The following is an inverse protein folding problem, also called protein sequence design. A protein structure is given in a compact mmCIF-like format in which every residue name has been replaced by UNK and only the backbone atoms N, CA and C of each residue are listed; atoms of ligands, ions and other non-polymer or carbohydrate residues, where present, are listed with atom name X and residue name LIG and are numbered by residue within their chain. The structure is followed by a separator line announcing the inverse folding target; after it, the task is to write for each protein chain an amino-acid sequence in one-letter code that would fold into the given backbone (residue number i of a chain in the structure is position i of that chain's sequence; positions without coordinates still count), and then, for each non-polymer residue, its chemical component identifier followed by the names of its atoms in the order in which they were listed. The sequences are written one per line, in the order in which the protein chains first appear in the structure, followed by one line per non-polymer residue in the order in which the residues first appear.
data_IF_841360104106
#
_entry.id   IF_841360104106
#
_cell.length_a   1.000
_cell.length_b   1.000
_cell.length_c   1.000
_cell.angle_alpha   90.00
_cell.angle_beta   90.00
_cell.angle_gamma   90.00
#
_symmetry.space_group_name_H-M   'P 1'
#
loop_
_entity.id
_entity.type
_entity.pdbx_description
1 polymer ?
#
# COMPACT_ATOMS: atom_id res chain seq x y z
N UNK A 1 -16.44 17.71 38.27
CA UNK A 1 -16.40 18.14 37.04
C UNK A 1 -15.87 17.25 35.56
N UNK A 2 -17.26 17.25 35.25
CA UNK A 2 -16.68 15.77 34.31
C UNK A 2 -16.56 16.93 33.11
N UNK A 3 -15.36 15.96 32.53
CA UNK A 3 -14.28 16.86 31.49
C UNK A 3 -14.78 16.19 30.20
N UNK A 4 -15.78 16.77 29.69
CA UNK A 4 -16.66 16.60 28.78
C UNK A 4 -15.98 16.88 27.12
N UNK A 5 -16.08 16.18 26.39
CA UNK A 5 -15.23 16.39 25.66
C UNK A 5 -15.73 17.72 24.84
N UNK A 6 -14.45 18.69 24.33
CA UNK A 6 -15.28 19.78 23.80
C UNK A 6 -15.48 19.97 22.20
N UNK A 7 -16.86 20.61 21.78
CA UNK A 7 -17.25 20.14 20.81
C UNK A 7 -15.80 20.36 19.36
N UNK A 8 -14.81 21.17 19.32
CA UNK A 8 -13.68 21.10 18.58
C UNK A 8 -13.46 19.93 18.93
N UNK A 9 -13.25 19.42 19.75
CA UNK A 9 -12.50 17.65 19.96
C UNK A 9 -13.77 16.71 19.37
N UNK A 10 -14.54 16.68 19.18
CA UNK A 10 -15.33 16.07 18.78
C UNK A 10 -15.34 15.86 17.10
N UNK A 11 -15.44 17.77 16.71
CA UNK A 11 -15.33 17.66 15.50
C UNK A 11 -13.99 17.53 14.72
N UNK A 12 -13.13 17.49 15.52
CA UNK A 12 -11.89 16.96 15.27
C UNK A 12 -11.28 15.53 15.11
N UNK A 13 -12.19 15.03 15.82
CA UNK A 13 -12.07 13.55 15.98
C UNK A 13 -12.65 12.87 14.79
N UNK A 14 -13.80 13.31 14.47
CA UNK A 14 -15.09 13.08 13.50
C UNK A 14 -14.80 13.21 12.01
N UNK A 15 -14.01 14.61 11.59
CA UNK A 15 -14.33 15.04 10.53
C UNK A 15 -12.14 14.84 10.28
N UNK A 16 -11.94 15.08 10.65
CA UNK A 16 -10.20 14.97 10.55
C UNK A 16 -9.23 13.75 10.94
N UNK A 17 -9.62 13.52 12.33
CA UNK A 17 -8.78 11.94 12.93
C UNK A 17 -8.98 10.86 12.12
N UNK A 18 -10.13 10.44 12.22
CA UNK A 18 -10.63 9.42 12.16
C UNK A 18 -10.95 8.98 10.17
N UNK A 19 -11.43 9.92 9.84
CA UNK A 19 -11.25 10.11 8.34
C UNK A 19 -9.85 9.95 7.59
N UNK A 20 -8.72 10.46 8.32
CA UNK A 20 -7.77 10.30 8.09
C UNK A 20 -6.94 8.94 8.33
N UNK A 21 -7.32 8.32 9.42
CA UNK A 21 -6.98 7.07 9.57
C UNK A 21 -7.59 5.88 8.98
N UNK A 22 -8.57 6.02 8.60
CA UNK A 22 -9.59 5.08 7.67
C UNK A 22 -8.77 5.63 6.19
N UNK A 23 -7.81 6.64 5.39
CA UNK A 23 -7.35 7.17 4.62
C UNK A 23 -5.84 5.72 4.46
N UNK A 24 -5.32 5.84 5.59
CA UNK A 24 -3.94 5.48 5.44
C UNK A 24 -4.16 3.43 6.18
N UNK A 25 -5.54 3.63 6.50
CA UNK A 25 -5.81 2.12 6.75
C UNK A 25 -6.48 1.46 5.95
N UNK A 26 -7.40 1.89 4.77
CA UNK A 26 -7.76 1.53 3.73
C UNK A 26 -6.51 1.29 2.52
N UNK A 27 -5.79 2.31 2.38
CA UNK A 27 -4.67 2.25 1.45
C UNK A 27 -3.63 1.26 1.53
N UNK A 28 -3.95 0.36 3.48
CA UNK A 28 -2.64 -0.45 3.15
C UNK A 28 -2.05 -0.07 3.86
N UNK A 29 -1.56 0.81 4.30
CA UNK A 29 0.04 1.21 4.83
C UNK A 29 0.57 0.62 5.95
N UNK A 30 1.72 0.49 6.34
CA UNK A 30 2.33 -0.07 7.46
C UNK A 30 1.86 0.58 9.08
N UNK A 31 1.63 -0.34 9.66
CA UNK A 31 1.45 0.02 11.31
C UNK A 31 2.24 1.53 11.74
N UNK A 32 3.63 1.03 11.26
CA UNK A 32 4.56 2.09 11.43
C UNK A 32 4.82 3.21 10.68
N UNK A 33 3.53 3.42 9.98
CA UNK A 33 3.63 4.77 8.82
C UNK A 33 2.36 5.44 9.16
N UNK A 34 1.68 5.17 10.35
CA UNK A 34 0.10 5.34 10.64
C UNK A 34 0.54 6.25 11.73
N UNK A 35 1.26 7.49 11.45
CA UNK A 35 1.43 8.38 12.91
C UNK A 35 0.61 9.60 12.83
N UNK A 36 0.07 9.82 13.86
CA UNK A 36 -0.75 10.62 14.08
C UNK A 36 -0.73 12.23 13.09
N UNK A 37 0.54 12.43 12.83
CA UNK A 37 1.04 13.66 12.03
C UNK A 37 -0.19 13.28 10.69
N UNK A 38 0.08 12.22 10.15
CA UNK A 38 -0.15 11.90 8.35
C UNK A 38 -1.48 11.69 8.86
N UNK A 39 -2.34 10.99 10.45
CA UNK A 39 -3.63 11.09 9.94
C UNK A 39 -4.02 12.77 10.00
N UNK A 40 -3.92 13.27 10.88
CA UNK A 40 -4.33 14.82 10.80
C UNK A 40 -4.07 15.03 9.55
N UNK A 41 -3.12 15.49 8.72
CA UNK A 41 -2.33 15.72 7.31
C UNK A 41 -3.37 15.17 6.24
N UNK A 42 -3.96 13.69 6.47
CA UNK A 42 -4.91 13.04 5.42
C UNK A 42 -6.25 13.62 6.04
N UNK A 43 -6.94 13.70 6.92
CA UNK A 43 -8.04 14.10 7.47
C UNK A 43 -8.35 15.43 6.95
N UNK A 44 -7.38 16.30 7.57
CA UNK A 44 -7.70 17.69 7.00
C UNK A 44 -7.97 18.19 5.27
N UNK A 45 -7.01 17.19 4.75
CA UNK A 45 -7.07 17.32 3.01
C UNK A 45 -8.83 16.63 2.81
N UNK A 46 -8.57 15.67 3.07
CA UNK A 46 -10.18 15.04 2.74
C UNK A 46 -11.36 15.65 3.00
N UNK A 47 -11.37 16.45 4.45
CA UNK A 47 -12.28 17.28 4.89
C UNK A 47 -12.24 18.47 3.76
N UNK A 48 -11.16 19.28 3.83
CA UNK A 48 -11.33 20.32 2.92
C UNK A 48 -11.67 20.53 1.63
N UNK A 49 -11.24 19.02 1.04
CA UNK A 49 -11.86 18.54 -0.75
C UNK A 49 -13.71 18.26 -0.23
N UNK A 50 -13.83 17.91 0.58
CA UNK A 50 -15.48 17.11 1.04
C UNK A 50 -16.39 18.61 1.14
N UNK A 51 -15.41 19.78 1.94
CA UNK A 51 -16.30 20.83 1.66
C UNK A 51 -16.04 21.29 0.65
N UNK A 52 -15.05 21.87 -0.26
CA UNK A 52 -15.25 22.37 -1.71
C UNK A 52 -16.30 21.49 -2.22
N UNK A 53 -16.70 20.08 -2.24
CA UNK A 53 -17.32 19.43 -2.71
C UNK A 53 -18.92 19.81 -2.53
N UNK A 54 -19.13 19.85 -1.17
CA UNK A 54 -20.54 20.67 -0.77
C UNK A 54 -20.85 21.83 -1.20
N UNK A 55 -19.88 22.88 -1.37
CA UNK A 55 -19.89 23.83 -1.51
C UNK A 55 -20.43 23.78 -3.36
N UNK A 56 -19.39 23.26 -3.97
CA UNK A 56 -19.90 23.41 -5.30
C UNK A 56 -21.04 22.43 -6.11
N UNK A 57 -21.42 21.78 -5.21
CA UNK A 57 -23.19 21.09 -5.23
C UNK A 57 -24.01 22.28 -5.01
N UNK A 58 -23.81 22.68 -3.92
CA UNK A 58 -24.72 23.99 -3.59
C UNK A 58 -24.70 25.00 -4.50
N UNK A 59 -23.80 25.16 -5.15
CA UNK A 59 -23.65 26.37 -6.26
C UNK A 59 -24.30 25.82 -7.26
N UNK A 60 -24.15 24.33 -7.60
CA UNK A 60 -24.94 23.70 -8.89
C UNK A 60 -26.50 23.41 -8.71
N UNK A 61 -26.75 22.96 -7.27
CA UNK A 61 -28.62 22.74 -7.05
C UNK A 61 -28.90 23.12 -5.65
N UNK A 62 -30.01 22.87 -5.16
CA UNK A 62 -30.71 23.87 -4.25
C UNK A 62 -30.28 22.94 -3.14
N UNK A 63 -29.72 21.94 -3.07
CA UNK A 63 -28.96 21.47 -1.99
C UNK A 63 -27.72 22.03 -1.33
N UNK A 64 -29.14 22.27 0.16
CA UNK A 64 -28.46 23.43 1.54
C UNK A 64 -27.68 22.70 2.44
N UNK A 65 -26.32 21.66 2.16
CA UNK A 65 -25.69 21.19 2.69
C UNK A 65 -24.46 21.74 3.62
N UNK A 66 -23.54 22.44 2.58
CA UNK A 66 -22.41 23.11 2.80
C UNK A 66 -23.16 24.41 4.22
N UNK A 67 -24.10 25.44 3.39
CA UNK A 67 -24.97 26.33 4.67
C UNK A 67 -25.59 25.98 5.44
N UNK A 68 -26.02 24.49 5.60
CA UNK A 68 -26.44 24.12 6.87
C UNK A 68 -25.36 23.81 7.87
N UNK A 69 -24.28 23.28 7.38
CA UNK A 69 -23.35 22.63 8.09
C UNK A 69 -22.47 23.74 8.76
N UNK A 70 -22.32 25.09 8.66
CA UNK A 70 -21.59 26.10 8.76
C UNK A 70 -22.31 26.86 9.70
N UNK A 71 -23.97 27.03 9.24
CA UNK A 71 -25.03 27.48 9.91
C UNK A 71 -24.74 26.48 11.56
N UNK A 72 -25.71 25.72 11.72
CA UNK A 72 -24.68 24.63 12.49
C UNK A 72 -23.82 24.79 13.16
N UNK A 73 -22.62 24.93 12.99
CA UNK A 73 -21.18 24.89 13.51
C UNK A 73 -21.53 26.61 14.04
N UNK A 74 -21.79 27.76 13.50
CA UNK A 74 -21.80 28.79 13.86
C UNK A 74 -22.79 28.96 15.46
N UNK A 75 -23.69 28.62 15.22
CA UNK A 75 -24.84 28.58 16.09
C UNK A 75 -24.35 27.84 17.57
N UNK A 76 -23.73 26.97 17.96
CA UNK A 76 -23.24 26.37 18.71
C UNK A 76 -21.72 26.97 19.40
N UNK A 77 -21.03 27.46 18.05
CA UNK A 77 -20.28 28.39 18.84
C UNK A 77 -20.32 29.53 19.50
N UNK A 78 -21.24 29.98 19.05
CA UNK A 78 -21.85 30.83 19.76
C UNK A 78 -22.78 30.77 20.90
N UNK A 79 -22.80 29.26 21.31
CA UNK A 79 -23.51 29.19 22.16
C UNK A 79 -24.99 29.05 22.50
N UNK A 80 -26.12 29.13 21.24
CA UNK A 80 -27.46 29.10 20.90
C UNK A 80 -27.28 27.85 20.70
N UNK A 81 -28.23 27.02 21.68
CA UNK A 81 -29.46 25.92 21.06
C UNK A 81 -28.24 24.95 21.15
N UNK A 82 -29.41 23.30 21.25
CA UNK A 82 -27.86 22.20 21.07
C UNK A 82 -27.51 21.83 19.44
N UNK A 83 -26.60 20.91 19.24
CA UNK A 83 -25.86 20.64 17.92
C UNK A 83 -27.43 20.12 17.61
N UNK A 84 -27.68 20.47 16.09
CA UNK A 84 -28.31 20.14 15.06
C UNK A 84 -27.82 18.97 14.41
N UNK A 85 -27.58 17.78 14.42
CA UNK A 85 -26.95 16.38 13.99
C UNK A 85 -27.57 16.51 12.26
N UNK A 86 -28.39 16.75 11.90
CA UNK A 86 -29.14 16.93 10.31
C UNK A 86 -28.27 17.11 9.50
N UNK A 87 -27.71 18.48 9.55
CA UNK A 87 -26.66 19.10 8.65
C UNK A 87 -24.98 18.65 9.01
N UNK A 88 -25.04 17.46 9.78
CA UNK A 88 -23.42 16.96 10.08
C UNK A 88 -23.43 15.54 9.88
N UNK A 89 -24.45 14.63 10.15
CA UNK A 89 -24.24 13.43 9.37
C UNK A 89 -24.35 13.37 8.03
N UNK A 90 -25.03 14.02 7.17
CA UNK A 90 -24.64 14.05 5.72
C UNK A 90 -23.41 14.26 5.38
N UNK A 91 -22.80 15.33 6.28
CA UNK A 91 -21.30 15.80 5.68
C UNK A 91 -20.20 14.89 6.28
N UNK A 92 -20.66 14.17 7.20
CA UNK A 92 -19.60 13.07 7.73
C UNK A 92 -19.77 11.91 7.26
N UNK A 93 -20.80 11.93 6.56
CA UNK A 93 -20.69 10.35 5.51
C UNK A 93 -19.99 10.85 4.08
N UNK A 94 -20.15 12.21 4.01
CA UNK A 94 -19.24 12.51 2.53
C UNK A 94 -18.13 12.32 2.81
N UNK A 95 -17.43 12.85 4.11
CA UNK A 95 -16.15 12.77 4.13
C UNK A 95 -15.51 11.30 4.39
N UNK A 96 -16.57 10.42 5.03
CA UNK A 96 -15.96 9.00 5.33
C UNK A 96 -16.38 8.29 4.34
N UNK A 97 -16.91 8.17 3.13
CA UNK A 97 -16.76 7.89 1.68
C UNK A 97 -15.92 8.17 1.04
N UNK A 98 -15.15 9.74 0.96
CA UNK A 98 -14.39 9.98 0.20
C UNK A 98 -13.18 9.65 0.83
N UNK A 99 -12.54 9.61 2.43
CA UNK A 99 -11.84 9.13 2.54
C UNK A 99 -11.62 7.37 2.30
N UNK A 100 -12.95 6.36 2.40
CA UNK A 100 -12.51 5.32 1.76
C UNK A 100 -12.11 5.20 0.16
N UNK A 101 -12.72 6.03 -0.50
CA UNK A 101 -12.23 5.94 -2.06
C UNK A 101 -10.94 6.11 -1.90
N UNK A 102 -10.22 7.50 -2.02
CA UNK A 102 -8.52 7.81 -1.69
C UNK A 102 -8.09 6.76 -1.77
N UNK A 103 -8.70 6.10 -0.07
CA UNK A 103 -7.84 4.89 0.57
C UNK A 103 -7.53 3.73 -0.42
N UNK A 104 -8.90 3.50 -1.22
CA UNK A 104 -8.78 2.62 -2.63
C UNK A 104 -8.38 2.70 -3.39
N UNK A 105 -7.87 4.22 -4.03
CA UNK A 105 -7.17 4.32 -5.49
C UNK A 105 -5.80 4.40 -4.71
N UNK A 106 -5.48 4.48 -3.83
CA UNK A 106 -3.81 4.61 -2.90
C UNK A 106 -3.28 2.93 -3.24
N UNK A 107 -4.56 2.30 -3.09
CA UNK A 107 -4.49 0.55 -2.69
C UNK A 107 -4.43 0.15 -4.07
N UNK A 108 -5.00 0.27 -5.08
CA UNK A 108 -5.29 0.20 -6.35
C UNK A 108 -4.40 0.37 -7.47
N UNK A 109 -3.30 1.39 -7.21
CA UNK A 109 -2.41 2.56 -7.54
C UNK A 109 -1.07 1.66 -7.09
N UNK A 110 -1.17 0.90 -6.26
CA UNK A 110 0.11 0.04 -5.18
C UNK A 110 -0.18 -1.72 -5.95
N UNK A 111 -1.46 -2.04 -6.17
CA UNK A 111 -1.37 -3.28 -6.55
C UNK A 111 -1.00 -2.84 -7.98
N UNK A 112 -1.38 -2.25 -8.52
CA UNK A 112 -0.62 -1.80 -10.21
C UNK A 112 -1.77 -2.47 -11.28
N UNK A 113 -3.19 -1.89 -10.82
CA UNK A 113 -3.96 -2.32 -11.70
C UNK A 113 -4.26 -0.47 -12.65
N UNK A 114 -3.47 0.49 -12.32
CA UNK A 114 -3.32 1.51 -13.17
C UNK A 114 -1.94 1.48 -13.11
N UNK A 115 -1.53 2.03 -15.06
CA UNK A 115 -0.18 1.66 -15.34
C UNK A 115 0.66 2.97 -14.87
N UNK A 116 0.07 4.32 -14.21
CA UNK A 116 0.43 5.58 -14.18
C UNK A 116 1.75 5.84 -13.05
N UNK A 117 1.66 5.21 -11.81
CA UNK A 117 1.98 5.20 -10.47
C UNK A 117 3.39 3.77 -10.76
N UNK A 118 3.23 3.02 -11.65
CA UNK A 118 3.53 2.20 -11.68
C UNK A 118 5.01 2.20 -12.48
N UNK A 119 4.98 3.34 -13.91
CA UNK A 119 6.40 3.51 -14.26
C UNK A 119 7.26 4.57 -14.22
N UNK A 120 6.65 6.00 -13.47
CA UNK A 120 7.33 6.38 -11.80
C UNK A 120 8.20 5.75 -10.62
N UNK A 121 7.50 5.28 -10.45
CA UNK A 121 8.58 4.36 -9.55
C UNK A 121 9.49 3.19 -10.11
N UNK A 122 9.22 3.04 -10.96
CA UNK A 122 10.18 2.09 -11.98
C UNK A 122 11.18 2.57 -12.58
N UNK A 123 10.91 4.07 -12.82
CA UNK A 123 12.00 5.05 -13.24
C UNK A 123 13.15 5.72 -12.48
N UNK A 124 12.49 5.42 -11.15
CA UNK A 124 13.89 5.82 -10.07
C UNK A 124 14.79 4.20 -9.54
N UNK A 125 13.98 3.37 -9.85
CA UNK A 125 14.57 1.83 -9.16
C UNK A 125 15.17 1.11 -10.44
N UNK A 126 15.12 1.30 -11.81
CA UNK A 126 16.02 1.34 -12.77
C UNK A 126 17.00 1.78 -12.74
N UNK A 127 16.90 3.60 -12.34
CA UNK A 127 18.43 4.17 -12.20
C UNK A 127 18.86 3.72 -11.04
N UNK A 128 18.51 3.51 -10.07
CA UNK A 128 19.43 2.83 -8.90
C UNK A 128 20.17 1.55 -9.10
N UNK A 129 19.26 0.44 -9.79
CA UNK A 129 19.33 -0.73 -10.30
C UNK A 129 20.49 -0.65 -11.23
N UNK A 130 20.21 0.25 -12.64
CA UNK A 130 21.40 -0.05 -13.86
C UNK A 130 22.57 0.31 -13.51
N UNK A 131 23.11 1.63 -12.06
CA UNK A 131 24.17 1.89 -12.06
C UNK A 131 24.84 0.69 -11.02
N UNK A 132 24.11 -0.28 -10.48
CA UNK A 132 24.73 -1.62 -10.13
C UNK A 132 25.05 -3.02 -11.27
N UNK A 133 25.98 -2.88 -11.76
CA UNK A 133 26.44 -4.02 -12.30
C UNK A 133 25.65 -5.06 -12.32
N UNK A 134 25.38 -6.26 -13.66
CA UNK A 134 24.08 -6.88 -14.21
C UNK A 134 23.74 -7.57 -12.80
N UNK A 135 22.21 -7.26 -12.79
CA UNK A 135 21.56 -7.76 -11.53
C UNK A 135 22.11 -9.07 -11.17
N UNK A 136 22.82 -9.19 -10.17
CA UNK A 136 23.27 -10.54 -9.38
C UNK A 136 22.43 -10.50 -8.48
N UNK A 137 21.28 -11.24 -8.74
CA UNK A 137 19.82 -11.85 -8.08
C UNK A 137 20.55 -12.50 -6.81
N UNK A 138 21.86 -12.20 -5.66
CA UNK A 138 22.24 -12.75 -5.09
C UNK A 138 21.85 -11.99 -3.87
N UNK A 139 21.81 -10.97 -3.54
CA UNK A 139 21.53 -10.07 -2.00
C UNK A 139 20.61 -8.55 -2.34
N UNK A 140 19.64 -8.81 -2.14
CA UNK A 140 18.21 -7.31 -1.55
C UNK A 140 18.41 -7.36 -0.47
N UNK A 141 19.52 -6.01 0.28
CA UNK A 141 19.09 -5.44 1.43
C UNK A 141 17.64 -5.26 1.42
N UNK A 142 17.20 -5.95 2.80
CA UNK A 142 15.68 -5.74 3.14
C UNK A 142 15.28 -4.23 3.77
N UNK A 143 14.75 -3.90 2.44
CA UNK A 143 14.36 -2.15 2.57
C UNK A 143 12.64 -2.42 1.28
N UNK A 144 12.73 -1.26 0.82
CA UNK A 144 11.18 -1.41 -0.42
C UNK A 144 11.13 -2.00 -1.28
N UNK A 145 12.29 -3.13 -1.49
CA UNK A 145 12.22 -3.86 -2.88
C UNK A 145 11.72 -5.07 -2.80
N UNK A 146 11.78 -5.91 -1.42
CA UNK A 146 11.16 -7.61 -1.43
C UNK A 146 9.51 -7.91 -1.77
N UNK A 147 8.71 -6.72 -1.45
CA UNK A 147 6.93 -6.61 -1.49
C UNK A 147 7.20 -6.84 -3.15
N UNK A 148 7.91 -5.97 -3.77
CA UNK A 148 7.51 -5.46 -5.38
C UNK A 148 7.78 -7.00 -6.13
N UNK A 149 9.21 -7.73 -5.77
CA UNK A 149 9.51 -8.80 -6.26
C UNK A 149 8.22 -9.77 -5.98
N UNK A 150 7.90 -9.81 -4.60
CA UNK A 150 7.00 -11.33 -4.27
C UNK A 150 5.18 -10.43 -5.41
N UNK A 151 5.47 -9.45 -5.45
CA UNK A 151 3.88 -9.29 -6.21
C UNK A 151 4.26 -9.46 -7.62
N UNK A 152 6.08 -9.35 -8.34
CA UNK A 152 5.73 -9.63 -9.40
C UNK A 152 5.74 -11.38 -9.63
N UNK A 153 6.15 -11.99 -8.98
CA UNK A 153 5.89 -13.63 -8.73
C UNK A 153 4.32 -13.80 -8.69
N UNK A 154 3.75 -13.33 -7.86
CA UNK A 154 2.35 -13.39 -8.15
C UNK A 154 0.75 -12.94 -9.28
N UNK A 155 1.72 -12.08 -9.99
CA UNK A 155 1.23 -11.72 -10.74
C UNK A 155 1.42 -12.40 -11.94
N UNK A 156 2.64 -13.02 -12.19
CA UNK A 156 3.14 -14.18 -12.92
C UNK A 156 2.81 -15.81 -12.69
N UNK A 157 2.16 -15.98 -11.46
CA UNK A 157 1.39 -17.18 -11.57
C UNK A 157 2.88 -17.95 -10.80
N UNK A 158 3.88 -17.49 -11.00
CA UNK A 158 4.72 -18.39 -9.89
C UNK A 158 5.33 -18.25 -8.32
N UNK A 159 5.58 -19.21 -8.27
CA UNK A 159 6.05 -19.12 -6.77
C UNK A 159 7.44 -18.63 -6.25
N UNK A 160 7.98 -18.09 -5.66
CA UNK A 160 9.42 -17.52 -5.34
C UNK A 160 9.45 -18.78 -3.94
N UNK A 161 10.89 -19.10 -4.80
CA UNK A 161 11.38 -19.78 -3.70
C UNK A 161 12.54 -19.22 -3.05
N UNK A 162 12.95 -18.99 -1.55
CA UNK A 162 13.49 -18.23 -0.86
C UNK A 162 14.97 -18.89 0.22
N UNK A 163 15.83 -18.25 0.44
CA UNK A 163 16.43 -18.70 1.24
C UNK A 163 16.96 -17.42 1.86
N UNK A 164 17.15 -17.26 2.90
CA UNK A 164 17.25 -16.18 4.16
C UNK A 164 17.39 -16.42 5.56
N UNK A 165 18.26 -15.51 5.88
CA UNK A 165 19.10 -15.58 7.42
C UNK A 165 17.85 -14.56 8.08
N UNK A 166 17.41 -14.91 9.46
CA UNK A 166 16.48 -13.81 10.42
C UNK A 166 17.34 -13.36 11.21
N UNK A 167 17.04 -12.19 12.09
CA UNK A 167 17.41 -11.88 13.07
C UNK A 167 17.94 -12.37 13.91
N UNK A 168 17.30 -13.41 14.60
CA UNK A 168 18.03 -14.40 15.54
C UNK A 168 19.03 -15.13 15.02
N UNK A 169 19.60 -15.30 13.53
CA UNK A 169 20.26 -16.05 13.57
C UNK A 169 19.91 -17.38 12.66
N UNK A 170 18.21 -17.75 13.16
CA UNK A 170 17.71 -18.52 12.14
C UNK A 170 17.82 -19.03 10.76
N UNK A 171 18.55 -20.10 10.08
CA UNK A 171 18.30 -20.13 8.80
C UNK A 171 17.20 -20.57 8.21
N UNK A 172 16.42 -19.89 6.95
CA UNK A 172 15.38 -20.38 7.06
C UNK A 172 15.33 -20.46 5.02
N UNK A 173 14.96 -21.65 4.75
CA UNK A 173 14.93 -22.24 2.95
C UNK A 173 13.13 -22.48 2.98
N UNK A 174 13.05 -22.33 1.60
CA UNK A 174 11.39 -22.88 1.36
C UNK A 174 10.81 -21.76 -0.18
N UNK A 175 9.46 -22.72 0.01
CA UNK A 175 8.26 -22.46 -1.10
C UNK A 175 7.55 -21.05 -0.63
N UNK A 176 7.61 -19.97 -1.02
CA UNK A 176 6.78 -18.97 -0.63
C UNK A 176 5.06 -19.33 -1.21
N UNK A 177 4.43 -20.01 -0.25
CA UNK A 177 3.35 -20.08 -1.08
C UNK A 177 2.19 -19.23 -0.74
N UNK A 178 2.63 -17.83 0.06
CA UNK A 178 1.34 -16.58 0.36
C UNK A 178 2.36 -15.41 1.11
N UNK A 179 1.62 -14.33 -0.28
CA UNK A 179 2.84 -13.07 0.24
C UNK A 179 1.49 -12.10 1.15
N UNK A 180 1.34 -12.06 2.42
CA UNK A 180 0.63 -10.93 3.04
C UNK A 180 1.31 -9.58 3.25
N UNK A 181 0.73 -8.14 2.53
CA UNK A 181 0.98 -7.00 2.62
C UNK A 181 0.60 -6.22 3.91
N UNK A 182 -0.93 -6.77 4.38
CA UNK A 182 -1.50 -6.50 5.48
C UNK A 182 -0.67 -5.62 6.85
N UNK A 183 -1.29 -4.51 7.11
CA UNK A 183 -0.91 -4.20 8.86
C UNK A 183 1.29 -4.29 8.58
N UNK A 184 1.80 -5.90 8.48
CA UNK A 184 2.79 -6.23 8.29
C UNK A 184 3.47 -6.85 7.19
N UNK A 185 4.31 -6.69 6.26
CA UNK A 185 4.86 -7.70 5.19
C UNK A 185 5.18 -9.22 5.82
N UNK A 186 4.91 -10.14 5.18
CA UNK A 186 5.07 -11.41 6.09
C UNK A 186 4.58 -12.42 4.91
N UNK A 187 5.35 -13.16 4.93
CA UNK A 187 5.71 -14.59 3.85
C UNK A 187 5.17 -16.02 4.89
N UNK A 188 4.55 -16.71 3.89
CA UNK A 188 4.37 -18.08 4.27
C UNK A 188 4.76 -18.79 3.52
N UNK A 189 5.38 -19.79 4.31
CA UNK A 189 6.70 -20.66 3.39
C UNK A 189 6.59 -21.94 4.19
N UNK A 190 6.27 -23.16 2.71
CA UNK A 190 6.80 -24.28 2.97
C UNK A 190 8.24 -24.65 3.57
N UNK A 191 8.57 -25.25 4.47
CA UNK A 191 10.22 -25.52 5.24
C UNK A 191 10.27 -26.09 3.82
N UNK A 192 11.90 -26.15 3.17
CA UNK A 192 12.44 -27.18 2.62
C UNK A 192 12.56 -28.43 3.15
N UNK A 193 13.11 -28.43 4.32
CA UNK A 193 13.87 -29.16 5.11
C UNK A 193 12.50 -29.88 5.93
N UNK A 194 11.54 -28.97 6.11
CA UNK A 194 10.19 -29.81 6.40
C UNK A 194 8.83 -29.55 5.98
N UNK A 195 9.12 -30.60 4.66
CA UNK A 195 7.38 -29.77 4.02
C UNK A 195 6.36 -29.91 4.51
N UNK A 196 5.96 -30.41 5.71
CA UNK A 196 4.79 -30.61 6.43
C UNK A 196 4.70 -29.09 7.34
N UNK A 197 5.92 -28.73 7.65
CA UNK A 197 6.01 -27.59 8.06
C UNK A 197 5.28 -26.00 7.49
N UNK A 198 4.55 -24.91 8.09
CA UNK A 198 4.30 -24.57 7.44
C UNK A 198 4.73 -23.06 8.30
N UNK A 199 5.34 -21.87 7.96
CA UNK A 199 6.02 -21.03 9.15
C UNK A 199 5.43 -19.61 8.19
N UNK A 200 5.03 -18.99 9.20
CA UNK A 200 4.88 -17.49 8.89
C UNK A 200 5.86 -16.38 9.28
N UNK A 201 7.21 -15.92 8.68
CA UNK A 201 8.08 -15.23 8.54
C UNK A 201 8.09 -13.60 8.17
N UNK A 202 8.00 -12.82 9.00
CA UNK A 202 7.73 -10.95 8.64
C UNK A 202 9.17 -10.73 7.66
N UNK A 203 8.96 -9.91 6.83
CA UNK A 203 10.10 -9.56 6.24
C UNK A 203 10.79 -8.61 6.67
N UNK A 204 10.56 -7.68 7.80
CA UNK A 204 11.30 -6.61 8.94
C UNK A 204 11.79 -7.94 9.68
N UNK A 205 12.37 -9.24 9.69
CA UNK A 205 12.70 -9.98 10.14
C UNK A 205 14.27 -11.09 9.39
N UNK A 206 14.12 -10.49 8.39
CA UNK A 206 15.38 -10.84 7.51
C UNK A 206 16.05 -9.79 7.37
N UNK A 207 17.61 -10.19 7.93
CA UNK A 207 18.58 -9.40 8.02
C UNK A 207 19.40 -9.90 6.26
N UNK A 208 19.06 -11.11 5.62
CA UNK A 208 19.34 -11.15 3.98
C UNK A 208 18.15 -12.30 3.38
N UNK A 209 18.08 -12.20 2.35
CA UNK A 209 17.12 -12.42 1.79
C UNK A 209 17.45 -12.94 0.31
N UNK A 210 17.42 -14.00 -0.29
CA UNK A 210 17.82 -14.38 -1.71
C UNK A 210 16.79 -14.95 -1.95
N UNK A 211 16.49 -15.00 -3.43
CA UNK A 211 15.51 -15.45 -4.43
C UNK A 211 16.31 -16.75 -5.14
N UNK A 212 16.01 -17.95 -5.00
CA UNK A 212 17.01 -18.97 -5.63
C UNK A 212 16.64 -19.66 -7.29
N UNK A 213 15.13 -19.42 -7.22
CA UNK A 213 14.12 -19.82 -8.13
C UNK A 213 14.62 -18.96 -9.23
N UNK A 214 15.41 -17.62 -9.34
CA UNK A 214 14.96 -16.34 -10.63
C UNK A 214 16.25 -17.51 -11.63
N UNK A 215 16.09 -18.00 -13.00
CA UNK A 215 16.51 -18.64 -13.93
C UNK A 215 17.42 -17.83 -14.37
N UNK A 216 18.59 -19.10 -14.28
CA UNK A 216 20.09 -18.23 -14.66
C UNK A 216 19.81 -18.43 -16.50
N UNK A 217 21.06 -17.83 -17.12
CA UNK A 217 21.02 -17.66 -18.23
C UNK A 217 20.93 -19.16 -18.76
N UNK A 218 21.74 -19.63 -18.11
CA UNK A 218 21.89 -21.71 -18.29
C UNK A 218 20.97 -22.48 -18.23
N UNK A 219 20.22 -21.74 -17.65
CA UNK A 219 18.63 -22.40 -17.33
C UNK A 219 17.27 -22.52 -18.83
N UNK A 220 17.72 -21.79 -19.41
CA UNK A 220 17.22 -21.35 -20.79
C UNK A 220 16.51 -22.25 -21.90
N UNK A 221 16.51 -23.34 -21.57
CA UNK A 221 16.33 -24.59 -22.43
C UNK A 221 14.06 -24.49 -21.71
N UNK A 222 13.54 -23.86 -21.22
CA UNK A 222 12.24 -23.80 -21.21
C UNK A 222 11.27 -23.49 -22.09
N UNK A 223 10.26 -24.12 -22.18
CA UNK A 223 9.52 -24.20 -23.54
C UNK A 223 9.11 -22.11 -22.81
N UNK A 224 8.57 -21.72 -24.71
CA UNK A 224 8.01 -20.93 -24.78
C UNK A 224 7.20 -19.79 -24.00
N UNK A 225 6.21 -21.01 -23.25
CA UNK A 225 5.45 -19.94 -22.23
C UNK A 225 5.88 -20.08 -20.90
N UNK A 226 7.37 -20.85 -20.54
CA UNK A 226 8.05 -20.37 -19.11
C UNK A 226 8.78 -19.03 -19.72
N UNK A 227 9.11 -19.41 -20.72
CA UNK A 227 10.37 -17.89 -20.94
C UNK A 227 9.18 -16.81 -20.63
N UNK A 228 8.04 -16.71 -21.69
CA UNK A 228 7.14 -15.33 -21.09
C UNK A 228 6.70 -15.37 -19.90
N UNK A 229 6.51 -16.15 -18.59
CA UNK A 229 6.12 -16.07 -17.64
C UNK A 229 7.14 -15.55 -17.17
N UNK A 230 8.59 -16.26 -16.99
CA UNK A 230 9.64 -15.15 -16.47
C UNK A 230 9.93 -13.75 -17.14
N UNK A 231 9.96 -13.72 -18.27
CA UNK A 231 9.44 -12.06 -18.89
C UNK A 231 8.83 -11.11 -18.12
N UNK A 232 7.74 -12.46 -18.01
CA UNK A 232 6.67 -10.52 -17.13
C UNK A 232 7.12 -11.00 -15.64
N UNK A 233 7.79 -12.23 -14.91
CA UNK A 233 8.56 -11.60 -13.58
C UNK A 233 9.44 -10.67 -13.62
N UNK A 234 10.84 -11.23 -14.22
CA UNK A 234 11.73 -10.02 -14.46
C UNK A 234 11.34 -8.66 -15.07
N UNK A 235 10.14 -7.87 -15.74
CA UNK A 235 9.61 -7.02 -16.04
C UNK A 235 8.96 -6.44 -14.96
N UNK A 236 8.12 -7.52 -14.53
CA UNK A 236 7.67 -6.60 -13.11
C UNK A 236 8.75 -6.03 -12.01
N UNK A 237 9.90 -6.86 -12.05
CA UNK A 237 10.95 -6.51 -10.79
C UNK A 237 11.42 -5.13 -11.31
N UNK A 238 11.82 -5.50 -12.72
CA UNK A 238 12.74 -4.54 -13.22
C UNK A 238 12.28 -4.44 -15.15
N UNK A 239 11.30 -3.48 -15.48
CA UNK A 239 11.27 -3.18 -16.63
C UNK A 239 12.22 -3.35 -18.28
N UNK A 240 12.57 -4.29 -18.80
CA UNK A 240 13.26 -4.35 -19.86
C UNK A 240 14.32 -5.61 -19.72
N UNK A 241 14.11 -6.02 -17.75
CA UNK A 241 15.18 -6.78 -17.20
C UNK A 241 14.59 -8.38 -17.87
N UNK A 242 13.75 -8.69 -18.64
CA UNK A 242 13.30 -9.81 -19.24
C UNK A 242 13.72 -9.95 -20.47
N UNK A 243 14.11 -8.71 -21.82
CA UNK A 243 14.48 -8.77 -22.68
C UNK A 243 16.19 -8.36 -22.74
N UNK A 244 16.39 -8.04 -21.69
CA UNK A 244 17.72 -8.48 -21.53
C UNK A 244 18.38 -9.82 -21.11
N UNK A 245 17.58 -10.34 -20.39
CA UNK A 245 18.11 -11.91 -19.55
C UNK A 245 17.74 -12.78 -21.11
N UNK A 246 17.08 -12.57 -21.58
CA UNK A 246 15.88 -13.52 -22.59
C UNK A 246 16.89 -12.96 -24.12
N UNK A 247 17.58 -11.92 -24.28
CA UNK A 247 17.43 -11.73 -25.56
C UNK A 247 19.31 -11.85 -25.84
N UNK A 248 20.21 -12.19 -24.96
CA UNK A 248 21.52 -12.65 -24.44
C UNK A 248 22.24 -13.87 -25.26
N UNK A 249 21.10 -14.54 -25.62
CA UNK A 249 21.29 -15.81 -26.09
C UNK A 249 20.80 -16.69 -27.06
N UNK A 250 21.22 -15.00 -28.19
CA UNK A 250 21.45 -15.64 -30.01
C UNK A 250 22.63 -15.52 -30.12
#
# INVERSE_FOLDING_TARGET
MEIGLSLASVIFLLYVLLPGGVVLTVAGRREKDVTLARMVFYGTWVFAVALLLCWGVETASDFRLYTGFTASLAKFSQGEGLLDVRPLAPVFLIVYALACFIGFAELWSKVGVFPSGYWLRVKRLYWKVARQKPFAARWVKVGNLPGDVFLAYRKAGKRPYIKGTLKDGTAVQGECLRYSWNGSESVLLRDADRPDSLIWVRLDDFVRLEFANIPTAETAGASFEETWRWRKVLNGIVPGLGEEFFSGGM
#
